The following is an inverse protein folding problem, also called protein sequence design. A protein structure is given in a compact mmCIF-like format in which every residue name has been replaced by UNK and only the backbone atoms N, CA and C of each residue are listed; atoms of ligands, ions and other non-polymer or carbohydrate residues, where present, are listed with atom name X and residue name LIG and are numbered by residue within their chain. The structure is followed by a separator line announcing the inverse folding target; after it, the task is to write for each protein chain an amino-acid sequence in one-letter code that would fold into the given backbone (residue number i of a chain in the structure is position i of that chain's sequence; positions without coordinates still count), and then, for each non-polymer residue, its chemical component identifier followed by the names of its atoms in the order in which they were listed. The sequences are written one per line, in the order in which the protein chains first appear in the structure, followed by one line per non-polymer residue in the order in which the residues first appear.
data_IF_926202841878
#
_entry.id   IF_926202841878
#
_cell.length_a   1.000
_cell.length_b   1.000
_cell.length_c   1.000
_cell.angle_alpha   90.00
_cell.angle_beta   90.00
_cell.angle_gamma   90.00
#
_symmetry.space_group_name_H-M   'P 1'
#
loop_
_entity.id
_entity.type
_entity.pdbx_description
1 polymer ?
#
# COMPACT_ATOMS: atom_id res chain seq x y z
N UNK A 1 -70.36 -32.00 -38.80
CA UNK A 1 -69.43 -33.21 -39.73
C UNK A 1 -68.73 -32.25 -40.86
N UNK A 2 -68.00 -32.20 -40.89
CA UNK A 2 -67.20 -31.47 -40.36
C UNK A 2 -66.21 -30.47 -40.72
N UNK A 3 -66.07 -29.15 -41.39
CA UNK A 3 -65.77 -28.25 -42.36
C UNK A 3 -64.18 -27.67 -41.43
N UNK A 4 -63.66 -28.76 -40.70
CA UNK A 4 -62.09 -28.71 -39.97
C UNK A 4 -61.51 -29.74 -40.82
N UNK A 5 -61.78 -30.51 -41.66
CA UNK A 5 -61.01 -31.60 -42.51
C UNK A 5 -60.43 -31.12 -43.56
N UNK A 6 -60.75 -30.18 -44.08
CA UNK A 6 -60.19 -29.24 -45.53
C UNK A 6 -59.28 -28.84 -45.04
N UNK A 7 -58.07 -28.64 -44.41
CA UNK A 7 -56.99 -28.50 -44.12
C UNK A 7 -56.23 -29.41 -43.77
N UNK A 8 -55.34 -29.94 -44.55
CA UNK A 8 -54.39 -31.05 -44.31
C UNK A 8 -53.43 -30.55 -42.78
N UNK A 9 -53.21 -31.88 -42.21
CA UNK A 9 -52.73 -32.04 -41.14
C UNK A 9 -51.50 -30.85 -40.73
N UNK A 10 -51.94 -30.45 -39.69
CA UNK A 10 -51.01 -28.85 -39.29
C UNK A 10 -49.63 -29.36 -38.97
N UNK A 11 -49.28 -28.97 -40.07
CA UNK A 11 -47.65 -28.97 -40.05
C UNK A 11 -47.00 -28.10 -38.89
N UNK A 12 -46.66 -28.98 -38.58
CA UNK A 12 -45.96 -28.39 -37.07
C UNK A 12 -44.62 -27.84 -37.87
N UNK A 13 -44.13 -26.72 -37.21
CA UNK A 13 -43.23 -25.96 -38.02
C UNK A 13 -41.98 -26.52 -37.44
N UNK A 14 -40.80 -27.24 -38.27
CA UNK A 14 -40.04 -27.80 -38.87
C UNK A 14 -39.29 -26.80 -37.69
N UNK A 15 -38.72 -27.66 -36.18
CA UNK A 15 -37.65 -27.05 -35.27
C UNK A 15 -36.51 -26.78 -35.77
N UNK A 16 -36.07 -25.41 -35.98
CA UNK A 16 -35.12 -25.25 -36.89
C UNK A 16 -33.83 -24.77 -36.39
N UNK A 17 -32.51 -25.21 -36.56
CA UNK A 17 -31.50 -25.36 -36.30
C UNK A 17 -31.07 -24.12 -36.53
N UNK A 18 -30.16 -23.42 -35.89
CA UNK A 18 -29.73 -22.26 -36.08
C UNK A 18 -29.55 -21.62 -37.35
N UNK A 19 -29.02 -22.21 -38.08
CA UNK A 19 -28.19 -22.69 -39.41
C UNK A 19 -29.73 -22.51 -40.49
N UNK A 20 -30.79 -23.23 -40.18
CA UNK A 20 -31.51 -22.71 -40.76
C UNK A 20 -33.08 -21.86 -40.93
N UNK A 21 -32.38 -20.90 -40.05
CA UNK A 21 -32.79 -20.17 -39.39
C UNK A 21 -32.55 -19.02 -39.93
N UNK A 22 -30.93 -18.78 -39.63
CA UNK A 22 -29.94 -18.01 -40.45
C UNK A 22 -29.94 -17.48 -41.65
N UNK A 23 -30.21 -19.28 -42.36
CA UNK A 23 -30.79 -19.00 -44.30
C UNK A 23 -32.23 -18.68 -44.72
N UNK A 24 -33.59 -19.18 -43.54
CA UNK A 24 -34.16 -18.25 -44.41
C UNK A 24 -34.79 -16.94 -43.92
N UNK A 25 -34.17 -16.28 -42.98
CA UNK A 25 -34.33 -15.15 -42.50
C UNK A 25 -33.41 -14.03 -43.00
N UNK A 26 -32.33 -14.26 -43.84
CA UNK A 26 -31.18 -13.99 -44.56
C UNK A 26 -30.14 -13.66 -43.12
N UNK A 27 -29.89 -13.74 -42.27
CA UNK A 27 -29.46 -13.71 -41.23
C UNK A 27 -27.57 -13.73 -41.83
N UNK A 28 -27.17 -12.46 -42.63
CA UNK A 28 -25.86 -12.52 -42.71
C UNK A 28 -24.72 -12.52 -41.81
N UNK A 29 -24.45 -13.45 -41.19
CA UNK A 29 -23.21 -13.87 -39.78
C UNK A 29 -22.21 -13.04 -41.07
N UNK A 30 -21.78 -11.25 -40.03
CA UNK A 30 -20.69 -10.98 -39.60
C UNK A 30 -19.91 -10.92 -38.73
N UNK A 31 -19.64 -12.63 -38.07
CA UNK A 31 -18.52 -12.89 -37.51
C UNK A 31 -17.30 -12.79 -38.34
N UNK A 32 -16.65 -11.62 -38.47
CA UNK A 32 -15.61 -11.32 -38.95
C UNK A 32 -14.74 -12.44 -37.81
N UNK A 33 -13.59 -12.68 -37.79
CA UNK A 33 -12.58 -13.24 -37.25
C UNK A 33 -11.78 -12.52 -36.94
N UNK A 34 -11.89 -11.81 -36.05
CA UNK A 34 -10.98 -10.73 -35.34
C UNK A 34 -9.64 -10.40 -35.46
N UNK A 35 -9.04 -9.92 -36.66
CA UNK A 35 -7.38 -10.16 -36.58
C UNK A 35 -7.10 -9.41 -35.25
N UNK A 36 -5.54 -10.06 -34.80
CA UNK A 36 -4.96 -9.20 -33.42
C UNK A 36 -4.68 -8.19 -33.52
N UNK A 37 -4.16 -7.34 -34.75
CA UNK A 37 -4.35 -6.07 -35.39
C UNK A 37 -5.93 -5.21 -34.84
N UNK A 38 -6.88 -5.51 -35.21
CA UNK A 38 -8.09 -5.11 -35.23
C UNK A 38 -8.69 -5.02 -33.33
N UNK A 39 -7.90 -6.34 -32.89
CA UNK A 39 -7.81 -6.06 -31.31
C UNK A 39 -7.38 -4.90 -30.36
N UNK A 40 -6.35 -4.92 -30.76
CA UNK A 40 -5.28 -4.22 -30.30
C UNK A 40 -5.61 -2.34 -30.58
N UNK A 41 -5.81 -2.41 -31.72
CA UNK A 41 -6.13 -1.16 -32.46
C UNK A 41 -7.67 -0.80 -31.56
N UNK A 42 -8.57 -1.29 -31.01
CA UNK A 42 -9.72 -1.32 -30.31
C UNK A 42 -9.26 -1.18 -28.80
N UNK A 43 -8.95 -2.04 -28.56
CA UNK A 43 -7.74 -1.70 -27.02
C UNK A 43 -7.24 -0.26 -26.73
N UNK A 44 -6.51 -0.05 -27.82
CA UNK A 44 -5.73 1.16 -27.60
C UNK A 44 -6.74 2.32 -27.88
N UNK A 45 -7.13 2.40 -29.05
CA UNK A 45 -8.56 3.82 -29.15
C UNK A 45 -9.68 3.71 -28.06
N UNK A 46 -10.01 2.46 -27.43
CA UNK A 46 -11.10 2.73 -26.53
C UNK A 46 -10.62 3.32 -25.53
N UNK A 47 -9.36 2.89 -24.67
CA UNK A 47 -8.83 3.28 -23.33
C UNK A 47 -8.51 4.75 -23.76
N UNK A 48 -7.84 5.08 -25.00
CA UNK A 48 -7.71 7.08 -25.18
C UNK A 48 -9.35 7.61 -25.45
N UNK A 49 -10.14 6.90 -25.50
CA UNK A 49 -11.55 7.83 -26.21
C UNK A 49 -12.60 8.59 -25.45
N UNK A 50 -11.86 8.54 -23.81
CA UNK A 50 -12.36 8.94 -22.51
C UNK A 50 -11.63 10.44 -22.15
N UNK A 51 -10.33 10.42 -22.64
CA UNK A 51 -9.70 11.79 -22.84
C UNK A 51 -9.80 12.66 -23.73
N UNK A 52 -10.54 13.02 -24.15
CA UNK A 52 -10.70 13.96 -25.35
C UNK A 52 -11.05 15.27 -24.82
N UNK A 53 -11.63 15.77 -23.78
CA UNK A 53 -11.59 17.11 -23.40
C UNK A 53 -10.49 17.17 -22.19
N UNK A 54 -9.91 18.18 -22.20
CA UNK A 54 -8.94 18.70 -21.42
C UNK A 54 -9.72 18.92 -19.68
N UNK A 55 -10.23 18.75 -19.84
CA UNK A 55 -11.32 18.44 -18.02
C UNK A 55 -11.15 16.72 -18.45
N UNK A 56 -11.19 16.12 -18.28
CA UNK A 56 -10.78 14.30 -18.33
C UNK A 56 -9.64 14.30 -18.36
N UNK A 57 -8.74 15.49 -19.21
CA UNK A 57 -7.22 14.59 -18.93
C UNK A 57 -6.83 15.16 -17.74
N UNK A 58 -7.35 16.47 -16.64
CA UNK A 58 -6.54 16.98 -15.82
C UNK A 58 -7.93 17.29 -15.14
N UNK A 59 -8.62 16.12 -14.17
CA UNK A 59 -10.11 16.41 -13.38
C UNK A 59 -9.95 17.35 -12.22
N UNK A 60 -8.68 18.18 -12.04
CA UNK A 60 -8.50 19.21 -11.12
C UNK A 60 -9.38 20.45 -11.76
N UNK A 61 -9.29 20.65 -13.56
CA UNK A 61 -10.44 21.35 -14.05
C UNK A 61 -11.30 21.82 -13.17
N UNK A 62 -12.02 20.52 -13.47
CA UNK A 62 -13.42 20.00 -13.46
C UNK A 62 -14.10 20.32 -11.84
N UNK A 63 -13.36 20.03 -11.29
CA UNK A 63 -13.78 19.97 -9.47
C UNK A 63 -13.63 22.10 -9.24
N UNK A 64 -12.33 22.50 -9.57
CA UNK A 64 -11.84 23.44 -8.66
C UNK A 64 -12.93 24.83 -9.55
N UNK A 65 -13.61 24.65 -10.59
CA UNK A 65 -15.03 25.12 -11.15
C UNK A 65 -16.09 25.24 -10.51
N UNK A 66 -16.26 23.99 -9.74
CA UNK A 66 -17.63 23.41 -8.62
C UNK A 66 -17.41 23.58 -7.33
N UNK A 67 -15.80 24.66 -6.83
CA UNK A 67 -15.67 24.46 -5.17
C UNK A 67 -16.18 25.67 -4.65
N UNK A 68 -17.13 25.50 -3.60
CA UNK A 68 -17.39 26.10 -2.85
C UNK A 68 -16.40 26.64 -1.85
N UNK A 69 -15.68 27.92 -1.62
CA UNK A 69 -15.11 28.38 -0.77
C UNK A 69 -15.56 28.63 0.13
N UNK A 70 -16.60 29.25 0.35
CA UNK A 70 -17.16 29.54 1.94
C UNK A 70 -17.63 28.82 2.87
N UNK A 71 -18.00 27.92 2.57
CA UNK A 71 -18.66 26.33 3.43
C UNK A 71 -17.07 25.10 3.35
N UNK A 72 -16.59 24.87 2.40
CA UNK A 72 -15.68 24.05 2.69
C UNK A 72 -14.19 24.16 3.05
N UNK A 73 -13.72 25.81 2.82
CA UNK A 73 -12.48 26.02 2.88
C UNK A 73 -11.92 25.76 3.93
N UNK A 74 -12.85 26.00 5.42
CA UNK A 74 -12.40 25.63 6.76
C UNK A 74 -12.42 24.24 7.36
N UNK A 75 -13.48 23.39 6.81
CA UNK A 75 -13.03 22.01 6.55
C UNK A 75 -12.02 21.01 6.05
N UNK A 76 -11.83 21.46 4.72
CA UNK A 76 -11.01 20.90 4.22
C UNK A 76 -9.37 21.57 4.75
N UNK A 77 -9.22 22.12 5.16
CA UNK A 77 -8.14 22.70 6.18
C UNK A 77 -7.90 22.15 7.16
N UNK A 78 -9.00 22.40 7.84
CA UNK A 78 -8.72 21.22 9.21
C UNK A 78 -8.73 19.80 8.75
N UNK A 79 -9.31 19.23 8.09
CA UNK A 79 -8.77 17.37 7.56
C UNK A 79 -7.56 17.40 7.06
N UNK A 80 -7.06 18.33 6.28
CA UNK A 80 -5.64 18.18 5.69
C UNK A 80 -4.64 18.42 6.79
N UNK A 81 -5.00 19.18 7.89
CA UNK A 81 -3.94 19.24 8.79
C UNK A 81 -4.09 17.86 9.79
N UNK A 82 -5.32 17.43 9.98
CA UNK A 82 -5.70 16.25 10.76
C UNK A 82 -4.56 14.68 10.28
N UNK A 83 -4.75 15.10 8.81
CA UNK A 83 -3.91 13.99 7.66
C UNK A 83 -3.23 14.08 7.92
N UNK A 84 -2.17 15.66 7.77
CA UNK A 84 -0.58 15.38 8.00
C UNK A 84 0.10 14.84 8.59
N UNK A 85 -0.64 15.40 10.42
CA UNK A 85 -0.35 14.89 11.28
C UNK A 85 -0.32 13.42 11.49
N UNK A 86 -1.45 12.68 10.59
CA UNK A 86 -1.43 11.23 10.75
C UNK A 86 -0.51 10.52 9.77
N UNK A 87 0.28 11.28 9.18
CA UNK A 87 0.95 10.70 7.26
C UNK A 87 2.02 10.72 8.04
N UNK A 88 2.56 11.84 8.86
CA UNK A 88 4.02 11.90 9.19
C UNK A 88 4.69 10.48 10.08
N UNK A 89 4.07 10.51 11.19
CA UNK A 89 4.27 9.23 11.94
C UNK A 89 4.13 7.74 11.18
N UNK A 90 3.42 7.44 10.56
CA UNK A 90 2.83 6.69 9.51
C UNK A 90 3.99 6.23 8.27
N UNK A 91 4.35 7.34 7.74
CA UNK A 91 5.76 7.99 7.07
C UNK A 91 7.07 7.32 7.50
N UNK A 92 7.47 7.53 8.77
CA UNK A 92 8.47 7.37 9.95
C UNK A 92 8.78 5.65 9.83
N UNK A 93 7.71 5.51 10.15
CA UNK A 93 7.50 3.78 10.90
C UNK A 93 7.54 3.02 9.68
N UNK A 94 7.18 3.21 8.38
CA UNK A 94 7.09 2.38 7.15
C UNK A 94 8.45 2.67 6.49
N UNK A 95 9.07 4.23 6.50
CA UNK A 95 10.44 4.14 6.00
C UNK A 95 11.11 3.24 6.84
N UNK A 96 11.49 3.32 8.31
CA UNK A 96 11.93 2.28 8.93
C UNK A 96 12.42 0.81 8.66
N UNK A 97 10.77 0.64 8.38
CA UNK A 97 10.41 -1.04 7.86
C UNK A 97 11.11 -1.55 6.70
N UNK A 98 11.17 -0.22 5.49
CA UNK A 98 11.88 -0.09 4.54
C UNK A 98 13.66 -0.06 4.44
N UNK A 99 13.94 0.06 5.57
CA UNK A 99 15.39 0.75 5.79
C UNK A 99 15.98 2.41 5.58
N UNK A 100 15.14 3.14 4.98
CA UNK A 100 15.59 4.46 4.94
C UNK A 100 14.25 5.23 5.17
N UNK A 101 14.28 5.95 6.86
CA UNK A 101 13.42 6.80 7.11
C UNK A 101 13.23 8.18 5.91
N UNK A 102 14.25 8.52 5.37
CA UNK A 102 14.11 9.67 4.07
C UNK A 102 13.23 9.51 3.00
N UNK A 103 13.27 8.04 2.46
CA UNK A 103 12.62 7.43 1.30
C UNK A 103 10.86 7.43 1.98
N UNK A 104 10.60 7.01 2.85
CA UNK A 104 9.53 6.83 3.72
C UNK A 104 8.49 8.46 3.30
N UNK A 105 9.56 9.63 4.07
CA UNK A 105 9.04 10.92 4.17
C UNK A 105 8.54 11.20 2.42
N UNK A 106 9.70 10.86 1.56
CA UNK A 106 9.29 11.41 0.15
C UNK A 106 7.89 10.32 -0.44
N UNK A 107 7.67 9.45 -0.11
CA UNK A 107 6.56 8.35 -0.51
C UNK A 107 5.61 9.09 -0.14
N UNK A 108 5.40 9.93 0.47
CA UNK A 108 4.05 10.31 1.35
C UNK A 108 3.55 12.49 0.59
N UNK A 109 5.11 12.73 1.12
CA UNK A 109 5.38 14.29 0.32
C UNK A 109 4.81 14.17 -1.59
N UNK A 110 5.92 13.33 -2.38
CA UNK A 110 5.56 13.23 -3.42
C UNK A 110 3.82 13.04 -4.54
N UNK A 111 3.73 11.90 -4.07
CA UNK A 111 2.05 11.76 -4.48
C UNK A 111 0.83 12.35 -4.06
N UNK A 112 1.30 12.98 -2.81
CA UNK A 112 0.03 14.30 -2.73
C UNK A 112 0.46 15.04 -2.98
N UNK A 113 1.35 15.69 -3.53
CA UNK A 113 1.71 16.86 -4.84
C UNK A 113 1.24 16.78 -5.93
N UNK A 114 1.17 15.17 -6.12
CA UNK A 114 0.87 15.38 -7.90
C UNK A 114 -0.94 14.50 -8.56
N UNK A 115 -1.15 13.99 -7.19
CA UNK A 115 -2.40 13.09 -6.88
C UNK A 115 -3.82 14.60 -7.29
N UNK A 116 -3.54 15.64 -6.91
CA UNK A 116 -4.38 16.74 -6.93
C UNK A 116 -4.76 16.87 -8.29
N UNK A 117 -3.94 16.58 -9.24
CA UNK A 117 -3.53 17.37 -10.16
C UNK A 117 -4.31 16.20 -11.48
N UNK A 118 -4.23 14.77 -11.13
CA UNK A 118 -4.56 13.73 -12.37
C UNK A 118 -5.40 12.87 -11.48
N UNK A 119 -5.77 13.23 -10.49
CA UNK A 119 -6.60 12.28 -9.73
C UNK A 119 -8.10 12.17 -9.83
N UNK A 120 -9.13 11.01 -10.38
CA UNK A 120 -10.17 11.34 -10.00
C UNK A 120 -11.15 11.62 -8.90
N UNK A 121 -10.62 10.98 -7.58
CA UNK A 121 -11.28 10.99 -6.55
C UNK A 121 -10.66 12.40 -5.77
N UNK A 122 -11.80 13.07 -5.34
CA UNK A 122 -11.19 14.38 -4.95
C UNK A 122 -11.00 13.95 -3.59
N UNK A 123 -11.32 12.99 -2.41
CA UNK A 123 -11.14 13.09 -0.96
C UNK A 123 -10.29 11.86 -0.85
N UNK A 124 -9.37 11.29 -2.28
CA UNK A 124 -8.59 9.97 -1.63
C UNK A 124 -7.54 10.27 -1.29
N UNK A 125 -6.52 10.11 -0.27
CA UNK A 125 -5.42 9.95 0.39
C UNK A 125 -4.66 9.24 0.01
N UNK A 126 -3.40 9.68 -1.00
CA UNK A 126 -2.23 9.00 -1.08
C UNK A 126 -1.30 9.17 0.20
N UNK A 127 -0.51 7.15 0.55
CA UNK A 127 0.10 7.27 1.71
C UNK A 127 0.83 6.26 1.97
N UNK A 128 2.10 6.00 2.51
CA UNK A 128 2.80 4.87 2.84
C UNK A 128 2.31 3.97 3.24
N UNK A 129 2.30 2.25 2.81
CA UNK A 129 1.37 1.28 3.61
C UNK A 129 2.46 0.40 4.37
N UNK A 130 2.20 0.13 5.24
CA UNK A 130 2.86 -1.21 6.01
C UNK A 130 3.57 -2.28 5.33
N UNK A 131 2.37 -2.75 3.34
CA UNK A 131 2.36 -4.02 3.41
C UNK A 131 3.19 -2.93 1.98
N UNK A 132 3.35 -2.46 1.25
CA UNK A 132 4.45 -2.11 0.18
C UNK A 132 5.74 -1.49 0.97
N UNK A 133 5.38 -1.44 1.76
CA UNK A 133 7.34 -1.12 2.47
C UNK A 133 8.19 -2.22 2.76
N UNK A 134 7.22 -3.04 3.57
CA UNK A 134 7.69 -4.94 3.93
C UNK A 134 8.18 -5.56 2.27
N UNK A 135 7.18 -5.33 1.51
CA UNK A 135 7.74 -5.64 -0.38
C UNK A 135 8.95 -5.33 -0.91
N UNK A 136 9.54 -4.01 -0.23
CA UNK A 136 10.28 -3.41 -0.81
C UNK A 136 11.56 -3.95 -0.05
N UNK A 137 11.33 -3.94 1.24
CA UNK A 137 12.22 -4.30 2.09
C UNK A 137 13.34 -5.68 1.95
N UNK A 138 12.23 -6.44 1.48
CA UNK A 138 12.73 -8.08 1.63
C UNK A 138 12.93 -7.84 -0.39
N UNK A 139 12.47 -6.99 -0.76
CA UNK A 139 12.91 -6.98 -2.43
C UNK A 139 14.58 -6.72 -2.64
N UNK A 140 14.97 -5.30 -1.56
CA UNK A 140 16.49 -4.66 -1.56
C UNK A 140 16.91 -5.86 -0.65
N UNK A 141 16.68 -7.05 -0.14
CA UNK A 141 17.01 -7.33 0.66
C UNK A 141 18.13 -8.87 -0.56
N UNK A 142 16.78 -9.37 -1.13
CA UNK A 142 17.02 -10.30 -2.21
C UNK A 142 18.19 -9.82 -3.24
N UNK A 143 17.51 -8.62 -3.91
CA UNK A 143 18.23 -7.98 -5.09
C UNK A 143 19.73 -7.38 -4.81
N UNK A 144 19.97 -6.90 -4.02
CA UNK A 144 20.91 -5.97 -3.00
C UNK A 144 21.05 -4.75 -4.09
N UNK A 145 19.66 -4.47 -4.56
CA UNK A 145 19.28 -2.79 -5.72
C UNK A 145 18.91 -1.81 -4.35
N UNK A 146 19.20 -0.56 -4.95
CA UNK A 146 18.23 0.77 -4.18
C UNK A 146 17.23 0.98 -4.79
N UNK A 147 16.52 1.41 -3.28
CA UNK A 147 15.03 1.56 -3.19
C UNK A 147 14.84 2.16 -4.70
N UNK A 148 15.47 3.38 -5.10
CA UNK A 148 15.23 4.27 -6.34
C UNK A 148 15.02 2.88 -7.24
N UNK A 149 16.24 2.23 -7.62
CA UNK A 149 15.69 1.63 -9.01
C UNK A 149 14.53 0.72 -8.83
N UNK A 150 14.40 -0.16 -7.64
CA UNK A 150 13.16 -0.74 -7.72
C UNK A 150 11.82 0.02 -8.16
N UNK A 151 11.94 1.72 -7.28
CA UNK A 151 10.68 2.20 -7.58
C UNK A 151 10.39 2.67 -8.70
N UNK A 152 11.53 3.52 -9.56
CA UNK A 152 11.91 3.67 -10.90
C UNK A 152 11.19 2.58 -11.62
N UNK A 153 11.27 1.06 -11.82
CA UNK A 153 10.67 -0.13 -12.36
C UNK A 153 9.30 0.10 -11.99
N UNK A 154 8.92 0.08 -10.86
CA UNK A 154 7.70 -0.14 -10.44
C UNK A 154 6.44 1.20 -11.36
N UNK A 155 7.24 2.49 -11.02
CA UNK A 155 6.75 3.29 -12.22
C UNK A 155 6.62 3.05 -13.53
N UNK A 156 7.70 2.40 -14.35
CA UNK A 156 7.52 2.08 -15.42
C UNK A 156 6.53 1.21 -16.00
N UNK A 157 6.53 0.12 -14.65
CA UNK A 157 5.02 -0.89 -15.17
C UNK A 157 4.14 -0.31 -14.66
N UNK A 158 3.56 0.82 -13.90
CA UNK A 158 2.77 1.51 -13.90
C UNK A 158 2.11 2.62 -15.13
N UNK A 159 3.05 2.73 -15.68
CA UNK A 159 3.42 3.57 -17.28
C UNK A 159 2.68 2.56 -18.10
N UNK A 160 3.23 1.30 -18.28
CA UNK A 160 2.57 0.34 -18.76
C UNK A 160 1.44 -0.25 -18.66
N UNK A 161 0.95 -0.46 -17.23
CA UNK A 161 -0.70 -0.33 -16.97
C UNK A 161 -1.42 0.49 -17.87
N UNK A 162 -1.02 2.06 -17.37
CA UNK A 162 -1.70 3.08 -18.72
C UNK A 162 -2.13 2.82 -19.94
N UNK A 163 -0.55 1.81 -20.51
CA UNK A 163 -0.85 1.63 -22.21
C UNK A 163 -1.83 0.64 -22.26
N UNK A 164 -2.05 -0.12 -21.75
CA UNK A 164 -2.22 -1.50 -21.61
C UNK A 164 -3.45 -1.90 -21.00
N UNK A 165 -4.68 -2.16 -21.26
CA UNK A 165 -5.86 -2.33 -20.93
C UNK A 165 -6.01 -3.75 -19.54
N UNK A 166 -4.93 -3.32 -18.47
CA UNK A 166 -5.13 -4.74 -17.84
C UNK A 166 -6.28 -4.68 -16.52
N UNK A 167 -7.39 -3.23 -16.72
CA UNK A 167 -8.12 -3.26 -15.78
C UNK A 167 -9.12 -4.21 -15.92
N UNK A 168 -9.24 -4.91 -16.84
CA UNK A 168 -10.33 -6.50 -17.04
C UNK A 168 -9.34 -7.27 -16.18
N UNK A 169 -8.46 -7.15 -15.89
CA UNK A 169 -7.50 -8.30 -14.83
C UNK A 169 -8.00 -8.01 -13.87
N UNK A 170 -7.68 -6.81 -13.40
CA UNK A 170 -8.25 -6.11 -11.89
C UNK A 170 -9.63 -6.52 -11.98
N UNK A 171 -10.61 -6.50 -12.69
CA UNK A 171 -11.96 -7.14 -12.30
C UNK A 171 -12.15 -8.17 -11.87
N UNK A 172 -11.17 -9.00 -12.38
CA UNK A 172 -11.23 -10.34 -11.68
C UNK A 172 -10.30 -10.78 -10.27
N UNK A 173 -9.97 -10.09 -9.86
CA UNK A 173 -9.21 -9.80 -8.16
C UNK A 173 -10.42 -10.06 -7.35
N UNK A 174 -11.00 -11.24 -6.51
CA UNK A 174 -11.98 -11.22 -5.97
C UNK A 174 -11.49 -10.40 -4.38
N UNK A 175 -12.54 -9.75 -4.04
CA UNK A 175 -12.48 -9.49 -2.63
C UNK A 175 -11.58 -10.54 -1.27
N UNK A 176 -12.45 -11.73 -1.51
CA UNK A 176 -11.70 -12.59 -0.76
C UNK A 176 -10.72 -12.55 -0.77
N UNK A 177 -9.55 -12.84 -2.44
CA UNK A 177 -8.42 -12.45 -2.51
C UNK A 177 -7.33 -12.06 -1.58
N UNK A 178 -7.95 -10.28 -2.15
CA UNK A 178 -7.47 -9.33 -1.51
C UNK A 178 -7.52 -9.59 0.13
N UNK A 179 -8.38 -9.82 0.90
CA UNK A 179 -8.67 -10.06 2.37
C UNK A 179 -7.24 -11.30 2.72
N UNK A 180 -7.52 -12.49 1.68
CA UNK A 180 -6.48 -13.24 2.55
C UNK A 180 -4.99 -12.93 1.91
N UNK A 181 -4.89 -12.06 1.19
CA UNK A 181 -3.37 -11.62 0.93
C UNK A 181 -2.82 -10.70 2.01
N UNK A 182 -3.95 -9.81 2.29
CA UNK A 182 -3.67 -8.62 3.41
C UNK A 182 -3.32 -9.30 4.73
N UNK A 183 -4.28 -10.57 5.10
CA UNK A 183 -3.73 -11.42 6.46
C UNK A 183 -2.26 -12.00 6.20
N UNK A 184 -2.04 -12.34 5.11
CA UNK A 184 -0.87 -13.07 5.07
C UNK A 184 0.31 -11.99 5.15
N UNK A 185 0.16 -11.01 4.46
CA UNK A 185 1.54 -10.14 4.99
C UNK A 185 1.24 -9.05 6.14
N UNK A 186 0.42 -9.32 6.88
CA UNK A 186 0.18 -8.84 8.66
C UNK A 186 0.61 -9.82 9.03
N UNK A 187 0.20 -11.36 8.91
CA UNK A 187 1.17 -12.63 9.91
C UNK A 187 2.61 -12.56 9.52
N UNK A 188 3.33 -11.81 8.49
CA UNK A 188 5.26 -11.59 7.88
C UNK A 188 5.36 -10.90 8.24
N UNK A 189 4.81 -9.61 8.46
CA UNK A 189 5.26 -8.62 9.07
C UNK A 189 5.39 -8.60 10.93
N UNK A 190 3.96 -9.35 11.31
CA UNK A 190 4.28 -9.53 12.55
C UNK A 190 5.66 -10.74 13.25
N UNK A 191 5.81 -11.85 12.07
CA UNK A 191 7.19 -12.41 12.76
C UNK A 191 8.24 -11.78 12.35
N UNK A 192 8.70 -10.61 11.25
CA UNK A 192 9.58 -9.65 11.50
C UNK A 192 9.98 -9.05 12.31
N UNK A 193 8.79 -8.76 13.43
CA UNK A 193 9.18 -7.87 14.86
C UNK A 193 9.30 -8.74 15.92
N UNK A 194 9.36 -10.03 15.61
CA UNK A 194 9.44 -11.03 16.91
C UNK A 194 10.94 -10.88 17.36
N UNK A 195 11.91 -11.18 16.23
CA UNK A 195 12.93 -11.16 17.21
C UNK A 195 13.57 -9.66 18.28
N UNK A 196 12.60 -8.08 17.31
CA UNK A 196 13.01 -7.14 18.51
C UNK A 196 11.64 -7.06 19.76
N UNK A 197 11.26 -8.01 19.71
CA UNK A 197 10.46 -7.80 20.55
C UNK A 197 11.06 -8.64 22.48
N UNK A 198 11.78 -9.76 21.59
CA UNK A 198 12.23 -10.81 22.78
C UNK A 198 13.73 -10.30 22.93
N UNK A 199 14.35 -8.93 22.62
CA UNK A 199 15.54 -9.03 22.46
C UNK A 199 16.50 -10.09 22.77
N UNK A 200 17.05 -10.59 21.74
CA UNK A 200 17.65 -12.02 22.05
C UNK A 200 19.49 -11.43 22.40
N UNK A 201 19.58 -11.27 23.09
CA UNK A 201 21.52 -11.05 23.54
C UNK A 201 21.97 -12.42 22.94
N UNK A 202 22.34 -12.32 21.47
CA UNK A 202 23.33 -13.45 21.28
C UNK A 202 23.47 -13.50 19.22
N UNK A 203 24.37 -13.46 19.32
CA UNK A 203 24.73 -13.33 18.25
C UNK A 203 23.95 -13.32 16.71
N UNK A 204 24.09 -12.57 15.78
CA UNK A 204 23.19 -12.65 14.97
C UNK A 204 22.16 -13.38 14.19
N UNK A 205 21.41 -13.71 14.52
CA UNK A 205 20.09 -14.40 13.59
C UNK A 205 19.49 -13.69 12.30
N UNK A 206 20.64 -13.11 11.40
CA UNK A 206 20.63 -12.20 10.40
C UNK A 206 19.60 -13.43 9.39
N UNK A 207 19.73 -14.64 9.08
CA UNK A 207 18.38 -15.42 8.65
C UNK A 207 17.38 -15.91 9.00
N UNK A 208 16.48 -15.03 9.67
CA UNK A 208 15.29 -16.18 9.99
C UNK A 208 14.70 -15.53 8.87
N UNK A 209 14.44 -14.70 7.63
CA UNK A 209 13.88 -13.84 7.22
C UNK A 209 14.10 -14.76 5.80
N UNK A 210 15.08 -15.55 5.79
CA UNK A 210 15.43 -15.75 3.99
C UNK A 210 14.89 -17.25 4.18
N UNK A 211 13.80 -17.60 3.65
CA UNK A 211 13.67 -19.05 2.53
C UNK A 211 12.68 -20.07 4.31
N UNK A 212 11.29 -19.88 3.50
CA UNK A 212 10.47 -20.80 4.53
C UNK A 212 10.60 -22.24 4.28
N UNK A 213 11.42 -23.30 3.30
CA UNK A 213 11.33 -24.41 2.87
C UNK A 213 12.39 -25.19 3.70
N UNK A 214 13.46 -25.14 4.41
CA UNK A 214 14.39 -25.98 4.82
C UNK A 214 14.42 -25.55 6.61
N UNK A 215 14.11 -24.44 7.28
CA UNK A 215 15.26 -24.02 8.57
C UNK A 215 14.05 -24.08 10.03
N UNK A 216 13.38 -24.79 9.84
CA UNK A 216 12.83 -25.02 11.29
C UNK A 216 13.28 -26.11 11.98
N UNK A 217 13.67 -27.23 10.94
CA UNK A 217 14.73 -28.36 11.68
C UNK A 217 15.77 -28.04 11.86
N UNK A 218 16.57 -27.29 11.28
CA UNK A 218 17.92 -26.77 11.48
C UNK A 218 18.15 -25.98 12.74
N UNK A 219 17.25 -24.99 13.09
CA UNK A 219 17.30 -24.26 14.15
C UNK A 219 16.37 -24.91 15.05
N UNK A 220 16.21 -26.16 15.00
CA UNK A 220 14.99 -26.42 16.53
C UNK A 220 16.41 -27.21 17.55
N UNK A 221 17.80 -27.13 17.14
CA UNK A 221 18.72 -27.52 17.58
C UNK A 221 19.72 -25.90 18.48
N UNK A 222 19.41 -25.11 17.95
CA UNK A 222 19.80 -23.91 18.15
C UNK A 222 19.00 -22.94 19.17
N UNK A 223 17.59 -22.69 18.78
CA UNK A 223 16.13 -22.12 19.08
C UNK A 223 15.99 -22.87 20.52
N UNK A 224 16.57 -24.23 21.24
CA UNK A 224 16.33 -24.37 22.93
C UNK A 224 17.23 -23.34 23.21
N UNK A 225 18.98 -23.29 23.01
CA UNK A 225 19.98 -22.42 23.30
C UNK A 225 19.51 -20.44 23.71
N UNK A 226 18.74 -20.35 22.39
CA UNK A 226 17.82 -18.88 22.27
C UNK A 226 16.99 -19.18 23.31
N UNK A 227 15.93 -19.66 23.51
CA UNK A 227 14.85 -19.85 24.33
C UNK A 227 15.47 -20.01 25.51
N UNK A 228 16.50 -20.69 26.40
CA UNK A 228 16.95 -20.48 27.54
C UNK A 228 17.71 -18.90 28.03
N UNK A 229 18.17 -18.35 27.07
CA UNK A 229 18.90 -16.91 27.15
C UNK A 229 17.82 -16.00 27.22
N UNK A 230 16.51 -16.29 27.05
CA UNK A 230 15.15 -15.15 26.90
C UNK A 230 15.39 -14.27 28.06
N UNK A 231 15.39 -13.19 27.96
CA UNK A 231 15.05 -11.90 28.99
C UNK A 231 13.60 -11.75 28.90
N UNK A 232 12.40 -11.98 30.01
CA UNK A 232 11.01 -12.08 29.97
C UNK A 232 11.35 -10.67 30.06
N UNK A 233 11.89 -9.78 30.31
CA UNK A 233 11.32 -8.26 31.17
C UNK A 233 10.93 -7.36 29.74
N UNK A 234 11.43 -7.45 28.17
CA UNK A 234 11.37 -6.55 27.03
C UNK A 234 9.78 -6.87 26.55
N UNK A 235 9.22 -8.28 26.95
CA UNK A 235 8.45 -9.26 26.25
C UNK A 235 7.16 -8.36 27.24
N UNK A 236 7.42 -8.58 28.47
CA UNK A 236 5.84 -7.99 29.71
C UNK A 236 5.84 -6.75 29.26
N UNK A 237 7.16 -5.50 29.44
CA UNK A 237 6.87 -4.57 29.07
C UNK A 237 6.29 -3.97 27.35
N UNK A 238 6.43 -4.79 26.77
CA UNK A 238 5.85 -4.68 25.38
C UNK A 238 4.54 -4.94 25.31
N UNK A 239 3.95 -6.16 25.81
CA UNK A 239 2.84 -6.52 26.03
C UNK A 239 1.87 -5.41 27.02
N UNK A 240 2.00 -5.04 28.39
CA UNK A 240 1.73 -4.31 28.93
C UNK A 240 1.51 -2.58 28.18
N UNK A 241 2.52 -2.12 27.49
CA UNK A 241 2.12 -0.90 26.99
C UNK A 241 1.05 -1.09 25.50
N UNK A 242 1.12 -2.57 24.74
CA UNK A 242 0.68 -2.89 23.65
C UNK A 242 -1.24 -3.15 24.46
N UNK A 243 -1.37 -3.45 25.60
CA UNK A 243 -2.56 -3.56 25.90
C UNK A 243 -3.00 -2.18 26.43
N UNK A 244 -2.22 -1.37 27.21
CA UNK A 244 -2.65 0.46 27.64
C UNK A 244 -3.07 0.93 26.45
N UNK A 245 -2.44 0.81 25.02
CA UNK A 245 -2.51 1.16 23.70
C UNK A 245 -3.74 0.74 23.40
N UNK A 246 -4.55 -0.08 23.50
CA UNK A 246 -5.23 -0.82 23.21
C UNK A 246 -6.55 -0.58 23.90
N UNK A 247 -6.72 -0.59 25.41
CA UNK A 247 -7.68 -0.15 26.41
C UNK A 247 -7.80 1.57 25.91
N UNK A 248 -6.88 1.94 26.11
CA UNK A 248 -6.79 3.77 25.47
C UNK A 248 -7.13 4.05 24.44
N UNK A 249 -6.87 2.70 23.17
CA UNK A 249 -7.99 3.10 21.61
C UNK A 249 -9.48 3.04 21.72
N UNK A 250 -10.15 1.77 23.08
CA UNK A 250 -11.47 1.50 22.92
C UNK A 250 -11.66 3.02 23.65
N UNK A 251 -11.24 2.99 24.98
CA UNK A 251 -12.21 4.04 25.52
C UNK A 251 -11.84 5.74 24.79
N UNK A 252 -10.72 5.93 24.16
CA UNK A 252 -10.86 6.85 23.05
C UNK A 252 -12.14 7.38 22.30
N UNK A 253 -12.29 6.30 22.08
CA UNK A 253 -13.20 5.83 20.38
C UNK A 253 -14.42 6.16 21.58
N UNK A 254 -15.12 5.64 22.19
CA UNK A 254 -15.84 5.77 22.71
C UNK A 254 -16.47 7.01 23.57
N UNK A 255 -15.45 7.93 24.42
CA UNK A 255 -15.50 9.26 24.62
C UNK A 255 -15.27 10.11 23.48
N UNK A 256 -14.63 10.00 22.59
CA UNK A 256 -14.69 10.86 21.31
C UNK A 256 -15.69 10.90 20.69
N UNK A 257 -16.40 9.67 20.64
CA UNK A 257 -17.78 9.47 19.02
C UNK A 257 -18.74 10.16 19.98
N UNK A 258 -19.06 10.30 21.56
CA UNK A 258 -20.04 10.44 22.53
C UNK A 258 -19.69 11.97 22.52
N UNK A 259 -18.81 12.77 22.29
CA UNK A 259 -18.56 14.32 22.45
C UNK A 259 -18.53 14.87 21.31
N UNK A 260 -18.12 14.78 20.34
CA UNK A 260 -16.98 15.82 19.16
C UNK A 260 -18.00 15.34 17.87
N UNK A 261 -18.99 13.96 17.76
CA UNK A 261 -19.68 13.04 17.00
C UNK A 261 -18.88 13.36 15.86
N UNK A 262 -17.47 13.64 15.23
CA UNK A 262 -16.24 13.40 14.78
C UNK A 262 -15.52 12.24 15.04
N UNK A 263 -14.82 11.11 14.29
CA UNK A 263 -14.02 9.89 15.03
C UNK A 263 -12.51 10.77 14.47
N UNK A 264 -12.29 11.16 15.29
CA UNK A 264 -10.45 11.98 15.42
C UNK A 264 -9.52 10.35 15.17
N UNK A 265 -8.94 10.73 14.59
CA UNK A 265 -7.90 9.59 14.65
C UNK A 265 -6.52 9.83 16.05
N UNK A 266 -7.33 8.04 15.97
CA UNK A 266 -6.53 7.55 17.72
C UNK A 266 -4.98 7.57 17.34
N UNK A 267 -4.65 6.96 16.55
CA UNK A 267 -3.05 7.07 16.70
C UNK A 267 -2.41 8.80 16.53
N UNK A 268 -3.19 9.58 16.13
CA UNK A 268 -2.06 11.00 16.12
C UNK A 268 -2.29 11.46 17.82
N UNK A 269 -3.67 11.03 18.80
CA UNK A 269 -3.83 11.34 19.78
C UNK A 269 -2.38 10.51 20.96
N UNK A 270 -2.41 9.40 20.71
CA UNK A 270 -1.60 8.07 20.82
C UNK A 270 -0.32 8.98 21.00
N UNK A 271 0.19 9.82 19.94
CA UNK A 271 1.87 10.14 19.97
C UNK A 271 1.46 11.50 20.06
N UNK A 272 1.08 12.20 20.59
CA UNK A 272 1.25 13.67 21.23
C UNK A 272 1.12 13.02 22.61
N UNK A 273 0.28 12.41 23.02
CA UNK A 273 0.23 11.95 24.94
C UNK A 273 1.81 11.56 24.28
N UNK A 274 2.44 10.20 24.16
CA UNK A 274 3.63 9.40 24.06
C UNK A 274 4.78 10.61 23.91
N UNK A 275 4.78 11.80 23.17
CA UNK A 275 5.42 12.81 22.61
C UNK A 275 5.39 13.85 24.22
N UNK A 276 4.72 14.45 24.53
CA UNK A 276 4.03 14.97 26.15
C UNK A 276 5.14 14.18 27.06
N UNK A 277 4.59 12.83 26.97
CA UNK A 277 5.37 12.19 28.23
C UNK A 277 6.78 12.06 27.90
N UNK A 278 7.38 11.73 26.85
CA UNK A 278 8.77 11.98 27.16
C UNK A 278 9.46 12.99 26.81
N UNK A 279 8.88 13.77 26.38
CA UNK A 279 9.31 15.61 26.85
C UNK A 279 9.46 15.87 28.63
N UNK A 280 8.09 15.21 29.22
CA UNK A 280 8.22 15.50 30.64
C UNK A 280 9.23 14.67 31.18
N UNK A 281 9.33 13.29 30.73
CA UNK A 281 10.45 12.62 31.77
C UNK A 281 11.89 12.68 31.49
N UNK A 282 11.94 13.75 30.55
CA UNK A 282 13.60 13.55 29.98
C UNK A 282 14.05 12.61 30.20
N UNK A 283 14.13 11.53 28.97
CA UNK A 283 14.02 10.20 28.50
C UNK A 283 15.77 10.96 27.94
N UNK A 284 16.78 10.23 27.80
CA UNK A 284 18.49 10.40 27.76
C UNK A 284 18.22 10.41 25.53
N UNK A 285 18.53 11.37 25.48
CA UNK A 285 18.85 11.45 23.84
C UNK A 285 19.19 10.12 23.18
N UNK A 286 20.09 9.23 23.68
CA UNK A 286 20.16 7.80 23.67
C UNK A 286 18.62 7.17 23.07
N UNK A 287 17.88 6.91 23.86
CA UNK A 287 16.78 6.56 23.90
C UNK A 287 15.59 7.46 22.23
N UNK A 288 16.15 8.31 21.91
CA UNK A 288 15.10 8.66 20.68
C UNK A 288 15.32 7.63 19.64
N UNK A 289 13.64 7.27 19.01
CA UNK A 289 14.03 6.35 18.23
C UNK A 289 14.31 6.43 16.94
N UNK A 290 14.60 7.17 16.35
CA UNK A 290 15.37 8.06 15.21
C UNK A 290 16.83 7.67 15.00
N UNK A 291 17.06 8.22 15.96
CA UNK A 291 19.11 8.40 16.21
C UNK A 291 19.06 6.76 16.82
N UNK A 292 18.77 6.35 17.29
CA UNK A 292 19.07 5.06 18.48
C UNK A 292 18.91 3.76 17.01
N UNK A 293 17.85 3.75 16.42
CA UNK A 293 17.94 2.92 15.23
C UNK A 293 19.30 3.53 14.08
N UNK A 294 19.27 4.65 13.58
CA UNK A 294 20.22 4.79 12.78
C UNK A 294 21.57 4.46 12.74
N UNK A 295 22.37 4.36 14.41
CA UNK A 295 23.35 3.72 14.82
C UNK A 295 23.38 2.25 14.83
N UNK A 296 21.98 1.60 14.86
CA UNK A 296 22.33 -0.20 15.14
C UNK A 296 22.08 -0.60 13.34
N UNK A 297 21.62 0.07 12.82
CA UNK A 297 21.08 -0.39 11.40
C UNK A 297 23.02 -0.08 10.63
N UNK A 298 23.47 1.15 11.13
CA UNK A 298 25.02 1.47 10.72
C UNK A 298 26.21 0.13 11.30
N UNK A 299 25.57 -0.81 11.73
CA UNK A 299 26.69 -1.88 11.92
C UNK A 299 26.07 -3.21 11.13
N UNK A 300 25.65 -2.79 9.97
CA UNK A 300 25.88 -3.50 9.22
C UNK A 300 27.02 -3.69 8.17
N UNK A 301 28.16 -4.12 9.32
CA UNK A 301 29.94 -3.83 8.48
C UNK A 301 29.86 -5.26 8.04
N UNK A 302 29.61 -4.89 6.45
CA UNK A 302 29.79 -6.10 5.65
C UNK A 302 31.17 -6.02 5.50
N UNK A 303 32.15 -6.63 5.88
CA UNK A 303 33.66 -6.18 5.83
C UNK A 303 33.78 -6.32 3.83
N UNK A 304 34.43 -5.51 3.28
CA UNK A 304 34.64 -5.21 1.83
C UNK A 304 33.51 -5.17 0.67
N UNK A 305 33.09 -3.67 1.20
CA UNK A 305 32.92 -2.45 0.44
C UNK A 305 32.43 -1.09 0.73
N UNK A 306 33.48 -0.38 0.79
CA UNK A 306 33.85 0.95 0.85
C UNK A 306 32.81 1.79 0.46
N UNK A 307 31.39 2.52 1.30
CA UNK A 307 30.57 3.67 0.86
C UNK A 307 31.37 4.72 2.00
N UNK A 308 31.42 5.80 1.50
CA UNK A 308 31.93 7.17 1.98
C UNK A 308 30.16 7.66 3.22
N UNK A 309 30.70 7.40 4.66
CA UNK A 309 29.75 7.77 5.30
C UNK A 309 30.15 9.23 5.39
N UNK A 310 28.97 9.55 4.89
CA UNK A 310 28.58 11.52 5.65
C UNK A 310 28.18 11.66 6.93
N UNK A 311 30.02 12.14 7.51
CA UNK A 311 29.44 12.41 8.65
C UNK A 311 28.71 13.88 9.08
N UNK A 312 27.76 13.59 9.93
CA UNK A 312 26.77 14.58 10.01
C UNK A 312 26.82 15.42 11.43
N UNK A 313 27.69 14.64 11.73
CA UNK A 313 28.76 15.85 13.52
C UNK A 313 28.84 16.74 13.28
N UNK A 314 29.06 17.50 11.69
CA UNK A 314 29.77 19.43 11.83
C UNK A 314 29.86 19.73 10.72
N UNK A 315 28.43 20.47 9.71
CA UNK A 315 28.63 21.69 9.10
C UNK A 315 27.06 21.79 8.80
N UNK A 316 27.38 23.34 8.61
CA UNK A 316 26.27 24.48 9.21
C UNK A 316 25.45 24.30 8.17
N UNK A 317 23.95 24.59 8.13
CA UNK A 317 22.47 24.88 7.27
C UNK A 317 23.48 25.49 6.21
N UNK A 318 23.07 25.47 5.20
CA UNK A 318 22.36 26.23 3.94
C UNK A 318 21.78 25.61 3.25
N UNK A 319 20.76 25.88 2.44
CA UNK A 319 19.67 25.72 2.14
C UNK A 319 19.69 25.08 0.48
N UNK A 320 18.99 23.94 0.16
CA UNK A 320 18.55 23.85 -1.55
C UNK A 320 19.29 23.41 -2.74
N UNK A 321 19.24 22.12 -3.19
CA UNK A 321 18.98 21.89 -4.68
C UNK A 321 19.33 20.63 -5.63
N UNK A 322 18.25 19.92 -5.59
CA UNK A 322 18.32 19.52 -6.75
C UNK A 322 19.24 17.89 -7.17
N UNK A 323 18.60 16.67 -7.37
CA UNK A 323 18.90 15.84 -8.12
C UNK A 323 20.55 15.61 -8.57
N UNK A 324 21.19 14.26 -8.17
CA UNK A 324 22.02 13.49 -8.87
C UNK A 324 22.23 12.14 -8.23
#
# INVERSE_FOLDING_TARGET
MDSISLLGPVQQPKVLNQDDFDSRFNFIRHRKRKTNREILRRVIVENFRDYRSVNDALPFLAWISSYDVSASCLRDFLGSLLLAALLIPQGIANGFLASDVFSGMFSILLPQLIYPFFGSARHCSLGSFSMTSFLIYSSVKYTGSSISTITLCCGVFQLLHFFLPLDFLLSFVSSNLLVGFGAGVALRIIWHFVPSIFVFSGEECDDLSSQWNFICFQCAGSAVSCVQSLDITPPLIFFTILIVLLIFKWKLNAVLTSRIGTTIPHELVIMVVMAIISYLVELPESELLVDYLDSRYAIVNCGCLTYSTVNLAGENWSPILLFQ
#
